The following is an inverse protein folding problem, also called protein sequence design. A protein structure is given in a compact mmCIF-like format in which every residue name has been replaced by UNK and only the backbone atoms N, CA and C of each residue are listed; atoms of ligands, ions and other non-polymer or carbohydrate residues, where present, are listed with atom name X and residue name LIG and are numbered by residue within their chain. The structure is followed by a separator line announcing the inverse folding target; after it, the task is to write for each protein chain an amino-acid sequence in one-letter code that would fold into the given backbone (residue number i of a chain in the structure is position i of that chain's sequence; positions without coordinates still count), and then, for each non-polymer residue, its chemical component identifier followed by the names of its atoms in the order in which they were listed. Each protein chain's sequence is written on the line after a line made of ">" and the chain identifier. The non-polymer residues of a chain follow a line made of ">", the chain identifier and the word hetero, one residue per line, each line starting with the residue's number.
data_IF_367069963583
#
_entry.id   IF_367069963583
#
_cell.length_a   1.000
_cell.length_b   1.000
_cell.length_c   1.000
_cell.angle_alpha   90.00
_cell.angle_beta   90.00
_cell.angle_gamma   90.00
#
_symmetry.space_group_name_H-M   'P 1'
#
loop_
_entity.id
_entity.type
_entity.pdbx_description
1 polymer ?
#
# COMPACT_ATOMS: atom_id res chain seq x y z
N UNK A 1 -11.51 19.61 -29.07
CA UNK A 1 -11.25 18.33 -28.36
C UNK A 1 -10.06 19.38 -27.59
N UNK A 2 -10.78 19.89 -26.62
CA UNK A 2 -10.01 20.65 -25.87
C UNK A 2 -8.93 19.67 -25.13
N UNK A 3 -8.17 19.52 -24.82
CA UNK A 3 -6.57 19.12 -24.14
C UNK A 3 -7.07 19.63 -22.85
N UNK A 4 -7.86 19.24 -22.13
CA UNK A 4 -7.30 19.45 -20.29
C UNK A 4 -6.02 18.80 -19.85
N UNK A 5 -5.47 19.77 -19.89
CA UNK A 5 -3.92 19.54 -19.27
C UNK A 5 -4.39 18.87 -17.66
N UNK A 6 -3.66 17.48 -17.76
CA UNK A 6 -4.11 16.76 -17.12
C UNK A 6 -3.17 16.75 -15.92
N UNK A 7 -3.39 18.00 -14.54
CA UNK A 7 -2.55 18.38 -13.52
C UNK A 7 -2.59 17.23 -12.46
N UNK A 8 -1.68 16.81 -12.47
CA UNK A 8 -1.10 16.00 -11.25
C UNK A 8 -1.25 16.26 -10.03
N UNK A 9 -2.29 15.29 -9.26
CA UNK A 9 -3.33 15.79 -7.97
C UNK A 9 -1.94 15.92 -6.95
N UNK A 10 -1.87 17.41 -6.74
CA UNK A 10 -1.10 17.92 -5.66
C UNK A 10 -1.28 16.77 -4.43
N UNK A 11 -0.09 16.25 -3.89
CA UNK A 11 -0.31 15.81 -2.30
C UNK A 11 0.83 17.07 -1.26
N UNK A 12 0.57 16.47 -0.10
CA UNK A 12 1.01 17.48 0.89
C UNK A 12 1.33 16.19 2.54
N UNK A 13 2.05 16.24 3.01
CA UNK A 13 2.31 15.31 4.69
C UNK A 13 2.32 16.21 5.42
N UNK A 14 1.61 15.83 6.72
CA UNK A 14 2.09 16.58 7.79
C UNK A 14 2.58 15.82 8.83
N UNK A 15 3.01 16.59 9.92
CA UNK A 15 3.34 15.43 11.18
C UNK A 15 2.80 15.50 12.35
N UNK A 16 2.45 14.81 12.80
CA UNK A 16 1.88 15.54 14.45
C UNK A 16 2.28 14.84 15.29
N UNK A 17 2.99 15.59 16.38
CA UNK A 17 3.46 14.79 17.52
C UNK A 17 3.08 14.44 18.31
N UNK A 18 2.28 15.05 18.76
CA UNK A 18 1.28 14.46 19.64
C UNK A 18 0.82 13.12 19.93
N UNK A 19 0.37 12.60 18.35
CA UNK A 19 -0.39 11.35 18.03
C UNK A 19 1.13 10.53 17.65
N UNK A 20 2.23 10.74 17.06
CA UNK A 20 2.99 10.40 16.45
C UNK A 20 2.64 9.85 14.93
N UNK A 21 1.32 10.44 14.43
CA UNK A 21 1.05 9.92 13.06
C UNK A 21 1.35 11.12 12.08
N UNK A 22 1.32 10.11 10.73
CA UNK A 22 1.63 11.35 9.67
C UNK A 22 -0.31 11.21 9.24
N UNK A 23 -0.07 12.30 8.29
CA UNK A 23 -1.40 13.06 7.33
C UNK A 23 -0.99 13.32 6.35
N UNK A 24 -0.93 12.30 5.38
CA UNK A 24 -0.76 12.16 3.91
C UNK A 24 -2.33 13.24 3.23
N UNK A 25 -2.14 14.16 2.45
CA UNK A 25 -3.40 14.58 1.29
C UNK A 25 -3.11 13.87 0.20
N UNK A 26 -3.98 13.24 -0.50
CA UNK A 26 -3.77 13.11 -1.67
C UNK A 26 -4.92 13.00 -2.70
N UNK A 27 -5.19 13.10 -3.62
CA UNK A 27 -6.65 12.57 -4.55
C UNK A 27 -7.78 13.03 -3.84
N UNK A 28 -7.96 14.02 -3.07
CA UNK A 28 -8.69 14.80 -2.12
C UNK A 28 -9.30 14.33 -0.84
N UNK A 29 -8.47 13.07 -0.55
CA UNK A 29 -8.36 12.45 1.05
C UNK A 29 -7.51 13.09 1.79
N UNK A 30 -7.42 12.79 3.05
CA UNK A 30 -6.77 12.77 3.95
C UNK A 30 -6.07 11.38 4.46
N UNK A 31 -5.53 10.60 4.35
CA UNK A 31 -4.73 9.60 4.61
C UNK A 31 -4.34 9.52 6.34
N UNK A 32 -4.67 9.19 6.90
CA UNK A 32 -3.83 8.94 8.60
C UNK A 32 -3.66 7.83 8.70
N UNK A 33 -2.11 8.08 8.57
CA UNK A 33 -0.48 7.17 8.29
C UNK A 33 0.00 6.78 9.68
N UNK A 34 0.06 5.68 10.04
CA UNK A 34 1.04 5.65 11.27
C UNK A 34 2.16 4.56 10.45
N UNK A 35 3.39 5.05 11.23
CA UNK A 35 4.76 4.56 10.46
C UNK A 35 5.38 3.80 11.91
N UNK A 36 5.70 2.52 12.17
CA UNK A 36 5.79 1.71 13.77
C UNK A 36 6.72 0.50 13.17
N UNK A 37 7.47 0.36 14.04
CA UNK A 37 8.24 -1.23 14.33
C UNK A 37 7.66 -1.17 15.22
N UNK A 38 6.95 -1.18 15.86
CA UNK A 38 6.87 -1.46 17.68
C UNK A 38 5.47 -2.42 17.52
N UNK A 39 5.03 -4.06 17.91
CA UNK A 39 4.46 -4.65 17.88
C UNK A 39 2.89 -4.02 18.49
N UNK A 40 2.98 -3.82 19.50
CA UNK A 40 2.09 -2.50 20.13
C UNK A 40 1.03 -1.77 19.42
N UNK A 41 1.86 -0.92 19.29
CA UNK A 41 0.70 0.03 18.12
C UNK A 41 0.13 -0.61 16.33
N UNK A 42 1.38 -1.42 16.04
CA UNK A 42 0.74 -2.61 15.20
C UNK A 42 -0.62 -3.23 15.47
N UNK A 43 -0.52 -3.69 16.76
CA UNK A 43 -1.86 -4.30 17.37
C UNK A 43 -3.06 -3.20 17.24
N UNK A 44 -2.65 -2.02 17.75
CA UNK A 44 -3.61 -1.10 17.94
C UNK A 44 -4.19 -0.96 16.72
N UNK A 45 -3.65 -0.63 15.50
CA UNK A 45 -4.22 -0.58 13.69
C UNK A 45 -4.67 -1.66 13.39
N UNK A 46 -4.38 -2.49 13.69
CA UNK A 46 -4.94 -3.87 13.38
C UNK A 46 -6.51 -4.26 14.23
N UNK A 47 -6.70 -3.96 15.60
CA UNK A 47 -8.16 -3.59 16.26
C UNK A 47 -8.32 -3.22 15.59
N UNK A 48 -8.00 -1.75 15.29
CA UNK A 48 -9.36 -0.45 14.59
C UNK A 48 -9.65 -0.97 13.27
N UNK A 49 -8.80 -1.57 12.71
CA UNK A 49 -9.25 -1.83 11.12
C UNK A 49 -10.54 -2.97 11.33
N UNK A 50 -10.12 -4.00 12.18
CA UNK A 50 -10.65 -4.98 12.55
C UNK A 50 -12.38 -4.30 12.77
N UNK A 51 -12.22 -3.76 13.78
CA UNK A 51 -13.63 -2.75 14.60
C UNK A 51 -14.68 -2.18 13.06
N UNK A 52 -13.66 -1.40 12.51
CA UNK A 52 -14.63 -0.85 11.68
C UNK A 52 -14.81 -1.47 9.90
N UNK A 53 -13.75 -2.41 10.13
CA UNK A 53 -14.16 -3.14 8.26
C UNK A 53 -14.50 -4.47 7.98
N UNK A 54 -13.78 -5.24 9.79
CA UNK A 54 -14.27 -6.60 9.76
C UNK A 54 -15.32 -7.36 9.30
N UNK A 55 -16.80 -6.45 9.57
CA UNK A 55 -17.94 -7.11 9.61
C UNK A 55 -18.53 -7.65 8.22
N UNK A 56 -17.71 -7.03 7.30
CA UNK A 56 -17.94 -7.31 5.76
C UNK A 56 -16.90 -7.66 5.08
N UNK A 57 -16.95 -8.08 3.59
CA UNK A 57 -15.71 -8.30 2.94
C UNK A 57 -15.01 -7.00 2.70
N UNK A 58 -13.84 -6.72 2.80
CA UNK A 58 -13.11 -5.30 2.55
C UNK A 58 -11.88 -5.51 1.56
N UNK A 59 -11.47 -4.57 0.83
CA UNK A 59 -10.24 -4.67 0.14
C UNK A 59 -9.57 -3.70 0.94
N UNK A 60 -7.81 -4.30 1.55
CA UNK A 60 -6.46 -3.60 1.75
C UNK A 60 -5.53 -3.35 0.67
N UNK A 61 -5.10 -2.62 0.48
CA UNK A 61 -4.27 -1.97 -0.06
C UNK A 61 -2.68 -2.18 0.47
N UNK A 62 -2.00 -3.15 -0.54
CA UNK A 62 -0.30 -4.04 -0.40
C UNK A 62 0.66 -3.34 -0.69
N UNK A 63 1.66 -2.93 -0.20
CA UNK A 63 2.81 -3.07 -1.33
C UNK A 63 3.93 -3.11 -0.30
N UNK A 64 5.14 -3.20 -0.71
CA UNK A 64 6.52 -4.02 -0.16
C UNK A 64 7.42 -3.12 -0.90
N UNK A 65 8.32 -1.70 0.26
CA UNK A 65 9.49 -1.58 -0.42
C UNK A 65 11.02 -2.08 0.21
N UNK A 66 11.83 -2.03 -0.60
CA UNK A 66 13.26 -2.45 -0.44
C UNK A 66 14.36 -2.02 -1.09
N UNK A 67 15.34 -1.76 -0.06
CA UNK A 67 16.66 -1.03 -0.50
C UNK A 67 16.87 -1.40 -2.13
N UNK A 68 16.99 -0.87 -2.56
CA UNK A 68 17.79 -1.36 -3.96
C UNK A 68 19.27 -2.45 -3.98
N UNK A 69 19.30 -3.03 -5.01
CA UNK A 69 20.52 -4.07 -5.09
C UNK A 69 21.25 -3.85 -6.36
N UNK A 70 22.65 -3.45 -6.04
CA UNK A 70 23.31 -2.95 -7.35
C UNK A 70 23.42 -3.95 -8.19
N UNK A 71 23.38 -5.12 -8.02
CA UNK A 71 23.20 -6.12 -8.82
C UNK A 71 21.54 -6.50 -9.19
N UNK A 72 21.59 -6.12 -10.86
CA UNK A 72 19.57 -6.64 -10.90
C UNK A 72 19.02 -7.65 -10.65
N UNK A 73 20.12 -8.75 -10.86
CA UNK A 73 18.82 -10.09 -10.17
C UNK A 73 18.97 -10.58 -9.32
N UNK A 74 19.48 -9.59 -8.14
CA UNK A 74 19.49 -9.77 -6.65
C UNK A 74 18.10 -8.97 -5.91
N UNK A 75 17.74 -9.22 -5.15
CA UNK A 75 16.49 -8.38 -4.16
C UNK A 75 17.02 -8.33 -2.45
N UNK A 76 17.10 -7.32 -2.39
CA UNK A 76 17.49 -7.11 -0.94
C UNK A 76 16.13 -7.79 -0.19
N UNK A 77 16.24 -7.63 1.66
CA UNK A 77 14.92 -7.91 2.16
C UNK A 77 13.92 -7.21 2.11
N UNK A 78 13.16 -7.00 2.22
CA UNK A 78 11.92 -6.39 2.39
C UNK A 78 11.96 -5.49 3.50
N UNK A 79 11.98 -4.10 3.69
CA UNK A 79 12.29 -3.07 4.65
C UNK A 79 11.08 -2.97 5.44
N UNK A 80 10.17 -2.57 4.65
CA UNK A 80 8.76 -1.99 4.64
C UNK A 80 7.37 -2.77 4.38
N UNK A 81 6.48 -2.70 4.85
CA UNK A 81 5.24 -3.46 4.75
C UNK A 81 3.83 -2.15 4.93
N UNK A 82 3.68 -1.84 3.62
CA UNK A 82 2.19 -0.73 3.57
C UNK A 82 1.36 -1.45 3.49
N UNK A 83 0.19 -1.28 4.45
CA UNK A 83 -1.36 -1.40 4.19
C UNK A 83 -2.11 -1.01 4.52
N UNK A 84 -3.34 -0.41 3.59
CA UNK A 84 -4.26 0.84 3.60
C UNK A 84 -5.47 0.34 3.52
N UNK A 85 -6.49 1.01 4.10
CA UNK A 85 -7.83 0.79 4.32
C UNK A 85 -8.44 2.18 4.19
N UNK A 86 -9.35 1.69 2.96
CA UNK A 86 -10.41 3.66 3.15
C UNK A 86 -8.95 4.69 3.50
N UNK A 87 -8.69 5.52 4.35
CA UNK A 87 -7.63 6.50 4.60
C UNK A 87 -7.35 6.48 6.24
N UNK A 88 -7.21 4.79 6.04
CA UNK A 88 -6.41 4.19 7.34
C UNK A 88 -5.20 3.60 6.63
N UNK A 89 -3.45 4.33 6.84
CA UNK A 89 -2.45 3.61 6.31
C UNK A 89 -1.48 2.88 7.09
N UNK A 90 -1.24 1.88 7.07
CA UNK A 90 -0.05 1.37 7.95
C UNK A 90 1.22 1.10 7.47
N UNK A 91 2.34 1.76 8.00
CA UNK A 91 3.80 1.34 7.23
C UNK A 91 4.49 0.66 8.21
N UNK A 92 4.55 -0.88 8.10
CA UNK A 92 5.02 -1.39 9.37
C UNK A 92 6.81 -1.50 8.70
N UNK A 93 7.60 -0.92 9.69
CA UNK A 93 9.56 -1.25 9.44
C UNK A 93 9.32 -2.40 10.07
N UNK A 94 9.27 -3.51 9.48
CA UNK A 94 9.69 -4.79 8.88
C UNK A 94 11.17 -5.59 9.39
N UNK A 95 12.31 -4.46 8.71
CA UNK A 95 13.70 -4.20 8.78
C UNK A 95 13.76 -3.82 10.35
N UNK A 96 13.37 -3.55 11.38
CA UNK A 96 13.57 -3.28 13.16
C UNK A 96 12.97 -4.25 13.90
N UNK A 97 11.66 -4.60 13.54
CA UNK A 97 10.93 -5.85 14.02
C UNK A 97 11.70 -6.69 14.57
N UNK A 98 11.55 -7.34 15.74
CA UNK A 98 12.26 -8.23 16.57
C UNK A 98 11.46 -9.67 16.52
N UNK A 99 9.94 -9.51 16.36
CA UNK A 99 8.97 -10.39 16.04
C UNK A 99 8.22 -9.69 15.29
N UNK A 100 7.54 -10.68 14.20
CA UNK A 100 6.52 -10.26 13.69
C UNK A 100 4.90 -10.51 14.50
N UNK A 101 4.02 -9.48 15.21
CA UNK A 101 3.12 -9.39 15.73
C UNK A 101 1.90 -10.40 15.44
N UNK A 102 1.21 -11.25 15.82
CA UNK A 102 0.08 -12.06 15.81
C UNK A 102 -0.93 -11.79 15.14
N UNK A 103 -1.18 -10.85 15.86
CA UNK A 103 -2.27 -9.73 14.95
C UNK A 103 -1.82 -9.88 14.17
N UNK A 104 -0.94 -8.51 13.30
CA UNK A 104 -0.74 -8.78 11.87
C UNK A 104 -0.84 -9.81 11.15
N UNK A 105 -0.29 -10.92 11.30
CA UNK A 105 0.05 -12.21 11.04
C UNK A 105 -1.66 -12.91 10.72
N UNK A 106 -3.06 -12.66 11.65
CA UNK A 106 -3.94 -12.76 12.15
C UNK A 106 -5.21 -11.93 11.07
N UNK A 107 -4.47 -10.65 10.26
CA UNK A 107 -5.13 -10.08 10.01
C UNK A 107 -4.93 -10.12 8.49
N UNK A 108 -3.42 -10.74 8.37
CA UNK A 108 -3.30 -11.12 6.88
C UNK A 108 -3.85 -12.53 6.26
N UNK A 109 -4.07 -13.43 7.59
CA UNK A 109 -5.19 -14.45 7.49
C UNK A 109 -6.75 -14.65 7.22
N UNK A 110 -6.99 -12.90 7.72
CA UNK A 110 -8.56 -13.00 7.57
C UNK A 110 -9.50 -12.92 6.54
N UNK A 111 -10.18 -13.89 6.28
CA UNK A 111 -10.94 -14.29 4.92
C UNK A 111 -11.89 -12.75 4.78
N UNK A 112 -12.14 -12.19 5.44
CA UNK A 112 -12.84 -10.66 5.29
C UNK A 112 -12.07 -9.82 4.48
N UNK A 113 -10.79 -9.70 4.49
CA UNK A 113 -10.02 -8.78 3.70
C UNK A 113 -9.53 -9.68 2.58
N UNK A 114 -9.27 -9.19 1.07
CA UNK A 114 -8.53 -9.16 0.51
C UNK A 114 -7.78 -8.27 -0.22
N UNK A 115 -6.05 -8.85 -0.24
CA UNK A 115 -5.01 -7.88 -0.06
C UNK A 115 -4.79 -7.61 -1.63
N UNK A 116 -4.90 -6.42 -1.70
CA UNK A 116 -4.51 -6.11 -3.35
C UNK A 116 -3.57 -4.84 -3.56
N UNK A 117 -3.00 -5.06 -5.16
CA UNK A 117 -1.41 -4.46 -5.56
C UNK A 117 -1.63 -5.13 -6.22
N UNK A 118 -0.11 -4.07 -7.22
CA UNK A 118 0.24 -5.14 -8.13
C UNK A 118 1.23 -5.63 -8.41
N UNK A 119 1.09 -6.87 -9.08
CA UNK A 119 2.41 -8.05 -8.80
C UNK A 119 2.43 -8.49 -7.45
N UNK A 120 1.03 -7.98 -6.49
CA UNK A 120 1.15 -8.49 -5.06
C UNK A 120 1.18 -9.86 -4.78
N UNK A 121 1.39 -11.14 -5.77
CA UNK A 121 1.43 -12.23 -5.20
C UNK A 121 2.77 -12.67 -5.04
N UNK A 122 3.85 -11.81 -5.54
CA UNK A 122 5.24 -12.01 -5.74
C UNK A 122 5.51 -10.95 -4.64
N UNK A 123 5.22 -10.25 -4.29
CA UNK A 123 5.26 -9.60 -2.42
C UNK A 123 4.66 -10.05 -0.99
N UNK A 124 4.00 -11.13 -1.64
CA UNK A 124 3.33 -12.05 -0.59
C UNK A 124 4.07 -13.30 -0.38
N UNK A 125 4.40 -13.39 -1.72
CA UNK A 125 5.88 -14.71 -1.76
C UNK A 125 6.97 -14.22 -0.96
N UNK A 126 7.26 -12.79 -1.25
CA UNK A 126 8.63 -12.48 -0.57
C UNK A 126 8.44 -12.42 1.03
N UNK A 127 7.23 -12.11 1.41
CA UNK A 127 6.80 -11.75 2.81
C UNK A 127 6.63 -13.28 3.49
N UNK A 128 6.43 -14.27 2.93
CA UNK A 128 6.51 -15.69 3.08
C UNK A 128 7.52 -15.81 3.35
N UNK A 129 8.45 -16.17 2.48
CA UNK A 129 9.46 -16.73 2.16
C UNK A 129 10.83 -15.87 3.46
N UNK A 130 10.65 -14.31 3.71
CA UNK A 130 11.39 -13.60 4.54
C UNK A 130 11.06 -13.53 5.66
N UNK A 131 9.42 -13.62 6.39
CA UNK A 131 9.38 -13.66 7.48
C UNK A 131 8.27 -13.96 7.81
N UNK A 132 7.78 -15.29 7.34
CA UNK A 132 6.70 -16.39 7.43
C UNK A 132 5.10 -15.62 7.30
N UNK A 133 5.36 -14.32 6.93
CA UNK A 133 3.79 -13.84 6.64
C UNK A 133 3.06 -14.59 5.52
N UNK A 134 2.22 -14.95 5.82
CA UNK A 134 0.72 -15.83 4.60
C UNK A 134 -0.76 -14.58 4.91
N UNK A 135 -1.18 -14.69 3.64
CA UNK A 135 -1.80 -13.96 3.36
C UNK A 135 -2.97 -14.59 2.85
N UNK A 136 -4.00 -14.48 3.45
CA UNK A 136 -5.40 -15.59 3.06
C UNK A 136 -6.16 -15.30 1.64
N UNK A 137 -6.33 -14.05 1.39
CA UNK A 137 -6.84 -13.56 -0.03
C UNK A 137 -6.06 -12.43 -0.41
N UNK A 138 -5.47 -12.56 -1.81
CA UNK A 138 -4.91 -11.71 -2.84
C UNK A 138 -5.51 -11.80 -3.86
N UNK A 139 -5.31 -10.57 -4.77
CA UNK A 139 -6.12 -10.40 -5.75
C UNK A 139 -5.15 -9.07 -6.70
N UNK A 140 -4.48 -9.41 -7.35
CA UNK A 140 -3.65 -8.26 -8.48
C UNK A 140 -4.73 -7.75 -9.16
N UNK A 141 -4.18 -6.22 -9.04
CA UNK A 141 -5.39 -5.26 -9.21
C UNK A 141 -5.36 -4.92 -11.14
N UNK A 142 -4.49 -5.53 -11.71
CA UNK A 142 -3.91 -5.37 -12.99
C UNK A 142 -4.70 -6.35 -13.57
N UNK A 143 -4.70 -7.38 -13.06
CA UNK A 143 -5.21 -8.51 -13.68
C UNK A 143 -6.80 -8.29 -13.73
N UNK A 144 -7.28 -8.07 -12.40
CA UNK A 144 -8.75 -7.95 -12.31
C UNK A 144 -9.07 -6.22 -13.66
N UNK A 145 -8.29 -5.47 -13.33
CA UNK A 145 -8.61 -4.42 -14.36
C UNK A 145 -8.56 -4.99 -16.11
N UNK A 146 -7.91 -6.18 -16.01
CA UNK A 146 -7.97 -6.61 -17.61
C UNK A 146 -9.05 -7.09 -17.76
N UNK A 147 -9.51 -8.29 -16.36
CA UNK A 147 -10.55 -9.00 -16.60
C UNK A 147 -12.18 -8.03 -17.44
N UNK A 148 -12.08 -7.03 -16.39
CA UNK A 148 -13.01 -6.05 -16.49
C UNK A 148 -13.20 -5.16 -17.50
N UNK A 149 -11.94 -4.82 -18.83
CA UNK A 149 -11.79 -4.08 -19.59
C UNK A 149 -11.30 -4.87 -20.49
N UNK A 150 -11.34 -5.66 -21.36
CA UNK A 150 -10.92 -7.06 -22.35
C UNK A 150 -9.93 -6.04 -23.04
N UNK A 151 -8.72 -5.99 -23.50
CA UNK A 151 -8.00 -5.51 -24.31
C UNK A 151 -7.81 -3.79 -24.18
N UNK A 152 -8.43 -3.42 -23.26
CA UNK A 152 -8.14 -1.93 -23.30
C UNK A 152 -6.63 -1.10 -22.41
N UNK A 153 -6.07 -2.69 -21.97
CA UNK A 153 -4.82 -2.19 -21.12
C UNK A 153 -4.14 -3.16 -21.52
N UNK A 154 -2.96 -3.06 -21.97
CA UNK A 154 -1.90 -3.94 -21.82
C UNK A 154 -1.04 -4.29 -20.80
N UNK A 155 -0.34 -3.64 -20.28
CA UNK A 155 0.22 -3.64 -18.76
C UNK A 155 0.68 -2.59 -18.36
N UNK A 156 -0.41 -2.20 -17.80
CA UNK A 156 -0.34 -0.92 -16.69
C UNK A 156 0.44 -0.86 -15.60
N UNK A 157 1.19 -0.10 -15.30
CA UNK A 157 1.46 0.46 -13.47
C UNK A 157 0.75 0.36 -12.68
N UNK A 158 0.97 0.88 -11.75
CA UNK A 158 0.18 1.12 -10.53
C UNK A 158 -0.63 2.54 -10.73
N UNK A 159 0.24 3.78 -11.12
CA UNK A 159 0.34 5.02 -11.45
C UNK A 159 -0.53 5.07 -12.50
N UNK A 160 -0.88 3.90 -13.80
CA UNK A 160 -1.67 3.93 -15.04
C UNK A 160 -3.10 3.73 -14.53
N UNK A 161 -3.33 2.98 -14.00
CA UNK A 161 -4.42 2.01 -13.51
C UNK A 161 -5.04 3.11 -12.31
N UNK A 162 -3.86 3.92 -11.24
CA UNK A 162 -4.82 4.80 -10.58
C UNK A 162 -5.55 5.56 -11.13
N UNK A 163 -4.57 6.25 -12.40
CA UNK A 163 -5.37 7.31 -12.97
C UNK A 163 -6.61 7.18 -13.83
N UNK A 164 -6.65 6.04 -14.96
CA UNK A 164 -7.50 5.40 -15.16
C UNK A 164 -8.72 5.45 -15.24
N UNK A 165 -8.68 4.88 -13.74
CA UNK A 165 -9.73 3.78 -13.16
C UNK A 165 -10.13 4.96 -11.85
N UNK A 166 -8.99 5.57 -10.83
CA UNK A 166 -9.98 6.19 -10.25
C UNK A 166 -9.48 8.01 -10.40
N UNK A 167 -9.32 8.30 -11.64
CA UNK A 167 -8.87 9.76 -11.76
C UNK A 167 -7.82 10.18 -10.75
N UNK A 168 -6.53 9.25 -10.08
CA UNK A 168 -5.46 9.90 -9.29
C UNK A 168 -4.19 9.42 -10.01
N UNK A 169 -4.03 10.77 -10.35
CA UNK A 169 -3.06 11.17 -11.14
C UNK A 169 -1.86 11.51 -10.02
N UNK A 170 -0.57 10.54 -9.64
CA UNK A 170 0.23 10.02 -8.85
C UNK A 170 1.61 10.56 -9.45
N UNK A 171 2.33 10.65 -8.69
CA UNK A 171 3.79 11.01 -8.75
C UNK A 171 4.89 9.69 -8.64
N UNK A 172 5.70 9.44 -9.81
CA UNK A 172 6.56 8.17 -9.01
C UNK A 172 7.97 8.32 -9.24
N UNK A 173 8.31 9.57 -8.12
CA UNK A 173 9.80 9.95 -8.36
C UNK A 173 11.06 8.72 -8.12
N UNK A 174 11.83 9.04 -8.93
CA UNK A 174 13.09 7.32 -8.93
C UNK A 174 13.59 7.73 -7.80
N UNK A 175 13.95 8.86 -7.64
CA UNK A 175 14.72 9.23 -6.02
C UNK A 175 14.50 8.75 -4.76
N UNK A 176 12.96 8.42 -4.75
CA UNK A 176 12.54 8.19 -3.71
C UNK A 176 12.03 6.40 -3.78
N UNK A 177 11.81 6.19 -4.89
CA UNK A 177 11.37 4.72 -5.12
C UNK A 177 12.39 3.64 -5.00
N UNK A 178 13.84 4.29 -5.68
CA UNK A 178 15.11 3.99 -5.22
C UNK A 178 16.08 4.49 -4.56
N UNK A 179 15.30 4.82 -2.94
CA UNK A 179 15.78 5.38 -1.83
C UNK A 179 16.19 3.91 -0.85
N UNK A 180 16.82 4.87 0.28
CA UNK A 180 17.13 3.29 1.34
C UNK A 180 16.05 3.38 2.31
N UNK A 181 15.09 2.40 1.70
CA UNK A 181 14.22 1.71 2.74
C UNK A 181 14.46 1.07 3.97
N UNK A 182 15.72 1.03 4.74
CA UNK A 182 16.16 0.30 5.46
C UNK A 182 16.74 1.79 6.21
N UNK A 183 16.12 2.71 6.01
CA UNK A 183 16.52 3.74 7.02
C UNK A 183 15.82 3.78 8.39
N UNK A 184 16.32 4.29 9.66
CA UNK A 184 15.61 3.56 11.13
C UNK A 184 14.65 5.00 10.71
N UNK A 185 14.53 5.66 10.29
CA UNK A 185 13.78 7.12 10.13
C UNK A 185 13.36 6.98 8.90
N UNK A 186 12.28 6.83 8.53
CA UNK A 186 11.71 7.82 6.98
C UNK A 186 11.41 8.63 6.96
N UNK A 187 11.70 9.44 5.86
CA UNK A 187 11.78 10.75 5.46
C UNK A 187 10.02 11.03 5.03
N UNK A 188 9.65 12.39 5.17
CA UNK A 188 8.40 12.45 4.78
C UNK A 188 7.84 12.22 2.98
N UNK A 189 8.80 12.25 2.61
CA UNK A 189 8.83 11.33 0.64
C UNK A 189 8.52 10.23 0.69
N UNK A 190 9.25 9.32 1.69
CA UNK A 190 9.27 8.08 1.66
C UNK A 190 7.92 7.55 2.43
N UNK A 191 7.71 8.48 3.42
CA UNK A 191 6.26 8.31 4.00
C UNK A 191 4.91 8.41 2.82
N UNK A 192 4.87 9.50 2.46
CA UNK A 192 4.16 10.32 1.79
C UNK A 192 3.96 9.13 0.02
N UNK A 193 5.46 8.61 -0.25
CA UNK A 193 4.94 7.71 -1.40
C UNK A 193 4.37 6.34 -1.53
N UNK A 194 5.11 5.99 0.15
CA UNK A 194 4.80 4.20 0.20
C UNK A 194 3.07 4.82 0.84
N UNK A 195 2.64 5.33 1.54
CA UNK A 195 0.96 5.97 1.47
C UNK A 195 0.29 5.91 0.52
N UNK A 196 0.44 7.06 -0.09
CA UNK A 196 0.29 6.74 -1.69
C UNK A 196 0.16 5.79 -2.54
N UNK A 197 1.26 4.93 -2.63
CA UNK A 197 0.86 3.47 -3.52
C UNK A 197 0.17 2.41 -2.87
N UNK A 198 0.24 2.33 -1.55
CA UNK A 198 -0.89 1.55 -0.94
C UNK A 198 -2.03 1.84 -0.84
N UNK A 199 -2.76 3.31 -0.49
CA UNK A 199 -3.82 3.78 -0.84
C UNK A 199 -4.40 3.72 -2.20
N UNK A 200 -3.50 3.98 -3.54
CA UNK A 200 -4.12 3.80 -5.08
C UNK A 200 -4.50 2.15 -5.15
N UNK A 201 -3.44 1.42 -4.63
CA UNK A 201 -3.95 0.14 -5.02
C UNK A 201 -5.52 -0.27 -4.56
N UNK A 202 -5.48 0.33 -2.84
CA UNK A 202 -6.68 0.36 -2.46
C UNK A 202 -8.30 0.53 -3.13
N UNK A 203 -7.59 1.58 -3.46
CA UNK A 203 -8.47 2.85 -4.10
C UNK A 203 -8.73 1.98 -5.91
N UNK A 204 -8.41 1.34 -6.05
CA UNK A 204 -8.35 0.59 -7.80
C UNK A 204 -9.06 -0.77 -7.05
N UNK A 205 -8.66 -1.36 -6.00
CA UNK A 205 -9.56 -2.58 -5.92
C UNK A 205 -10.65 -2.28 -5.22
N UNK A 206 -10.88 -1.61 -4.81
CA UNK A 206 -12.00 -1.34 -4.28
C UNK A 206 -13.28 -0.84 -5.51
N UNK A 207 -12.89 0.06 -6.28
CA UNK A 207 -13.72 0.17 -7.48
C UNK A 207 -13.28 -0.87 -8.35
N UNK A 208 -12.80 -1.86 -8.60
CA UNK A 208 -13.25 -3.06 -9.01
C UNK A 208 -13.83 -4.55 -8.63
N UNK A 209 -13.42 -4.30 -7.42
CA UNK A 209 -13.94 -5.44 -6.48
C UNK A 209 -15.28 -5.22 -5.86
N UNK A 210 -15.26 -4.23 -5.28
CA UNK A 210 -16.34 -4.13 -4.56
C UNK A 210 -17.68 -3.05 -4.83
N UNK A 211 -17.17 -2.16 -5.71
CA UNK A 211 -18.56 -1.51 -6.17
C UNK A 211 -19.01 -1.95 -7.47
N UNK A 212 -20.40 -2.28 -7.07
CA UNK A 212 -21.14 -2.64 -8.65
C UNK A 212 -20.98 -1.28 -9.56
N UNK A 213 -20.31 -1.66 -10.57
CA UNK A 213 -20.63 -0.98 -12.26
C UNK A 213 -21.52 -0.60 -12.61
#
# INVERSE_FOLDING_TARGET
>A
MMFRTQTMNPSAITFNPTTSKYYVTFGGATIETTVTDKSATATEWVEEITSLYGGSPAVVGLDVEWRPHPIRSMSNKSATLQLCVDCKCLILQLFYMDEIPGSISGFLLSPNFTFVGIEVGDDILKLKNEYGLECGSSRDIREAAKERWPGRFRRPGLKDLAAEVCGLWMRKPKHVCMSNWEARVLNEAQVEYACIDAFASYKIGHKLLIEKS
#
